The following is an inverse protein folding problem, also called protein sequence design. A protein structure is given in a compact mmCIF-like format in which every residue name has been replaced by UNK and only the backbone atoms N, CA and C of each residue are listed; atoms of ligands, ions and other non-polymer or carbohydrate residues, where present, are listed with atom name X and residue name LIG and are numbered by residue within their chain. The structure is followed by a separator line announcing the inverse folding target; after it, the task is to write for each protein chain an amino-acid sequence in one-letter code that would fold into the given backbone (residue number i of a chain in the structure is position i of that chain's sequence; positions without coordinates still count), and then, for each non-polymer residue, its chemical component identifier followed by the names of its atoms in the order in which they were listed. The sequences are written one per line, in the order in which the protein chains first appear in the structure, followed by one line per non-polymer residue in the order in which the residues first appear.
data_IF_146646085910
#
_entry.id   IF_146646085910
#
_cell.length_a   1.000
_cell.length_b   1.000
_cell.length_c   1.000
_cell.angle_alpha   90.00
_cell.angle_beta   90.00
_cell.angle_gamma   90.00
#
_symmetry.space_group_name_H-M   'P 1'
#
loop_
_entity.id
_entity.type
_entity.pdbx_description
1 polymer ?
2 non-polymer ?
3 non-polymer ?
4 non-polymer ?
5 non-polymer ?
6 non-polymer ?
#
# COMPACT_ATOMS: atom_id res chain seq x y z
N UNK A 26 -35.26 13.29 15.72
CA UNK A 26 -35.68 13.37 14.33
C UNK A 26 -34.78 12.57 13.39
N UNK A 27 -33.51 12.95 13.32
CA UNK A 27 -32.57 12.41 12.34
C UNK A 27 -31.61 11.43 13.01
N UNK A 28 -32.14 10.27 13.41
CA UNK A 28 -31.38 9.25 14.13
C UNK A 28 -31.06 8.07 13.22
N UNK A 29 -30.61 6.97 13.81
CA UNK A 29 -30.06 5.84 13.07
C UNK A 29 -30.63 4.53 13.62
N UNK A 30 -31.36 3.74 12.82
CA UNK A 30 -31.90 2.48 13.33
C UNK A 30 -30.84 1.40 13.52
N UNK A 31 -30.01 1.55 14.54
CA UNK A 31 -28.95 0.58 14.80
C UNK A 31 -29.47 -0.72 15.39
N UNK A 32 -30.63 -0.69 16.04
CA UNK A 32 -31.18 -1.88 16.68
C UNK A 32 -32.64 -2.07 16.28
N UNK A 33 -32.97 -1.74 15.04
CA UNK A 33 -34.36 -1.83 14.58
C UNK A 33 -34.41 -2.06 13.07
N UNK A 34 -35.11 -3.12 12.67
CA UNK A 34 -35.26 -3.44 11.26
C UNK A 34 -36.31 -2.57 10.57
N UNK A 35 -36.45 -2.79 9.26
CA UNK A 35 -37.29 -1.92 8.43
C UNK A 35 -38.29 -2.72 7.61
N UNK A 36 -38.72 -3.87 8.11
CA UNK A 36 -39.70 -4.69 7.41
C UNK A 36 -40.94 -4.83 8.27
N UNK A 37 -42.10 -4.31 7.84
CA UNK A 37 -43.32 -4.51 8.64
C UNK A 37 -43.62 -5.98 8.93
N UNK A 38 -43.47 -6.87 7.94
CA UNK A 38 -43.74 -8.29 8.09
C UNK A 38 -42.63 -9.07 7.42
N UNK A 39 -42.68 -10.40 7.54
CA UNK A 39 -41.67 -11.27 6.94
C UNK A 39 -42.24 -11.93 5.69
N UNK A 40 -41.80 -11.47 4.53
CA UNK A 40 -42.16 -12.06 3.24
C UNK A 40 -41.55 -13.46 3.10
N UNK A 41 -42.13 -14.25 2.19
CA UNK A 41 -41.54 -15.55 1.87
C UNK A 41 -40.11 -15.40 1.38
N UNK A 42 -39.89 -14.49 0.43
CA UNK A 42 -38.53 -14.23 -0.05
C UNK A 42 -37.64 -13.67 1.06
N UNK A 43 -38.24 -13.10 2.11
CA UNK A 43 -37.45 -12.73 3.27
C UNK A 43 -36.93 -13.95 4.00
N UNK A 44 -37.80 -14.95 4.20
CA UNK A 44 -37.39 -16.20 4.83
C UNK A 44 -36.39 -16.97 3.97
N UNK A 45 -36.49 -16.86 2.64
CA UNK A 45 -35.43 -17.39 1.77
C UNK A 45 -34.12 -16.67 2.04
N UNK A 46 -34.18 -15.34 2.17
CA UNK A 46 -32.98 -14.53 2.33
C UNK A 46 -32.33 -14.72 3.69
N UNK A 47 -33.12 -14.95 4.75
CA UNK A 47 -32.53 -15.24 6.05
C UNK A 47 -31.81 -16.59 6.03
N UNK A 48 -32.39 -17.58 5.35
CA UNK A 48 -31.69 -18.86 5.19
C UNK A 48 -30.36 -18.67 4.46
N UNK A 49 -30.34 -17.83 3.44
CA UNK A 49 -29.11 -17.57 2.70
C UNK A 49 -28.09 -16.86 3.58
N UNK A 50 -28.55 -15.93 4.44
CA UNK A 50 -27.64 -15.31 5.40
C UNK A 50 -27.09 -16.34 6.38
N UNK A 51 -27.92 -17.30 6.79
CA UNK A 51 -27.44 -18.36 7.69
C UNK A 51 -26.24 -19.10 7.09
N UNK A 52 -26.24 -19.29 5.77
CA UNK A 52 -25.09 -19.90 5.11
C UNK A 52 -23.81 -19.09 5.38
N UNK A 53 -23.81 -17.82 4.97
CA UNK A 53 -22.60 -17.00 5.13
C UNK A 53 -22.19 -16.90 6.59
N UNK A 54 -23.16 -17.00 7.51
CA UNK A 54 -22.83 -17.05 8.94
C UNK A 54 -22.07 -18.32 9.28
N UNK A 55 -22.46 -19.45 8.67
CA UNK A 55 -21.85 -20.73 8.98
C UNK A 55 -20.47 -20.86 8.34
N UNK A 56 -20.32 -20.40 7.09
CA UNK A 56 -19.01 -20.37 6.48
C UNK A 56 -18.05 -19.57 7.36
N UNK A 57 -18.49 -18.40 7.82
CA UNK A 57 -17.64 -17.52 8.60
C UNK A 57 -17.25 -18.13 9.94
N UNK A 58 -18.23 -18.71 10.65
CA UNK A 58 -18.00 -19.16 12.00
C UNK A 58 -17.07 -20.36 12.04
N UNK A 59 -17.41 -21.42 11.29
CA UNK A 59 -16.58 -22.62 11.34
C UNK A 59 -15.18 -22.35 10.79
N UNK A 60 -15.02 -21.34 9.95
CA UNK A 60 -13.71 -21.11 9.36
C UNK A 60 -12.81 -20.31 10.29
N UNK A 61 -13.34 -19.22 10.86
CA UNK A 61 -12.55 -18.56 11.88
C UNK A 61 -12.34 -19.45 13.10
N UNK A 62 -13.25 -20.40 13.34
CA UNK A 62 -13.03 -21.35 14.43
C UNK A 62 -11.90 -22.30 14.10
N UNK A 63 -11.90 -22.86 12.89
CA UNK A 63 -10.84 -23.79 12.51
C UNK A 63 -9.50 -23.09 12.33
N UNK A 64 -9.49 -21.78 12.07
CA UNK A 64 -8.25 -21.02 12.01
C UNK A 64 -7.72 -20.69 13.40
N UNK A 65 -8.61 -20.44 14.36
CA UNK A 65 -8.17 -20.26 15.74
C UNK A 65 -7.49 -21.52 16.27
N UNK A 66 -8.06 -22.68 15.98
CA UNK A 66 -7.45 -23.93 16.44
C UNK A 66 -6.07 -24.13 15.80
N UNK A 67 -5.95 -23.90 14.49
CA UNK A 67 -4.64 -23.94 13.83
C UNK A 67 -3.61 -23.14 14.60
N UNK A 68 -4.03 -22.02 15.21
CA UNK A 68 -3.09 -21.12 15.86
C UNK A 68 -2.60 -21.67 17.19
N UNK A 69 -3.51 -22.23 18.00
CA UNK A 69 -3.07 -22.80 19.27
C UNK A 69 -2.28 -24.08 19.06
N UNK A 70 -2.69 -24.91 18.09
CA UNK A 70 -1.89 -26.08 17.75
C UNK A 70 -0.54 -25.70 17.16
N UNK A 71 -0.42 -24.49 16.60
CA UNK A 71 0.87 -23.97 16.15
C UNK A 71 1.60 -23.18 17.24
N UNK A 72 0.98 -23.02 18.42
CA UNK A 72 1.67 -22.59 19.62
C UNK A 72 2.04 -23.75 20.53
N UNK A 73 1.47 -24.93 20.29
CA UNK A 73 1.71 -26.17 21.05
C UNK A 73 1.21 -26.07 22.49
N UNK A 82 5.45 -16.33 17.05
CA UNK A 82 5.99 -14.99 16.88
C UNK A 82 4.90 -13.94 17.10
N UNK A 83 5.16 -12.70 16.67
CA UNK A 83 4.19 -11.64 16.86
C UNK A 83 3.12 -11.66 15.77
N UNK A 84 3.51 -11.89 14.52
CA UNK A 84 2.53 -11.95 13.45
C UNK A 84 1.49 -13.05 13.70
N UNK A 85 1.87 -14.11 14.41
CA UNK A 85 0.86 -15.07 14.87
C UNK A 85 0.02 -14.49 16.00
N UNK A 86 0.67 -13.74 16.91
CA UNK A 86 -0.04 -13.14 18.04
C UNK A 86 -1.18 -12.24 17.55
N UNK A 87 -0.95 -11.49 16.47
CA UNK A 87 -1.96 -10.56 15.98
C UNK A 87 -3.06 -11.27 15.20
N UNK A 88 -2.73 -12.34 14.48
CA UNK A 88 -3.74 -13.06 13.72
C UNK A 88 -4.75 -13.73 14.63
N UNK A 89 -4.30 -14.23 15.79
CA UNK A 89 -5.23 -14.79 16.77
C UNK A 89 -6.25 -13.73 17.22
N UNK A 90 -5.78 -12.54 17.54
CA UNK A 90 -6.68 -11.51 18.05
C UNK A 90 -7.53 -10.89 16.95
N UNK A 91 -7.03 -10.84 15.72
CA UNK A 91 -7.88 -10.47 14.61
C UNK A 91 -8.97 -11.52 14.39
N UNK A 92 -8.58 -12.78 14.26
CA UNK A 92 -9.54 -13.87 14.09
C UNK A 92 -10.50 -13.97 15.27
N UNK A 93 -10.03 -13.64 16.48
CA UNK A 93 -10.93 -13.62 17.63
C UNK A 93 -11.99 -12.53 17.50
N UNK A 94 -11.60 -11.34 17.02
CA UNK A 94 -12.58 -10.31 16.75
C UNK A 94 -13.43 -10.63 15.54
N UNK A 95 -12.91 -11.44 14.60
CA UNK A 95 -13.72 -11.86 13.46
C UNK A 95 -14.86 -12.77 13.92
N UNK A 96 -14.52 -13.79 14.71
CA UNK A 96 -15.52 -14.68 15.28
C UNK A 96 -16.50 -13.88 16.14
N UNK A 97 -16.00 -12.93 16.91
CA UNK A 97 -16.87 -12.18 17.81
C UNK A 97 -17.85 -11.31 17.04
N UNK A 98 -17.39 -10.68 15.95
CA UNK A 98 -18.29 -9.87 15.13
C UNK A 98 -19.25 -10.73 14.31
N UNK A 99 -18.85 -11.96 13.99
CA UNK A 99 -19.74 -12.84 13.23
C UNK A 99 -20.84 -13.43 14.11
N UNK A 100 -20.50 -13.87 15.33
CA UNK A 100 -21.50 -14.48 16.20
C UNK A 100 -22.51 -13.47 16.73
N UNK A 101 -22.18 -12.19 16.79
CA UNK A 101 -23.06 -11.19 17.38
C UNK A 101 -23.92 -10.49 16.32
N UNK A 102 -23.31 -9.97 15.27
CA UNK A 102 -24.06 -9.10 14.36
C UNK A 102 -24.77 -9.86 13.24
N UNK A 103 -24.23 -10.98 12.77
CA UNK A 103 -24.91 -11.71 11.69
C UNK A 103 -26.27 -12.26 12.12
N UNK A 104 -26.42 -12.91 13.27
CA UNK A 104 -27.77 -13.30 13.69
C UNK A 104 -28.64 -12.10 14.08
N UNK A 105 -28.06 -11.12 14.77
CA UNK A 105 -28.84 -9.95 15.18
C UNK A 105 -29.41 -9.22 13.97
N UNK A 106 -28.53 -8.70 13.10
CA UNK A 106 -29.00 -7.87 11.99
C UNK A 106 -29.53 -8.67 10.80
N UNK A 107 -29.22 -9.96 10.71
CA UNK A 107 -29.50 -10.68 9.49
C UNK A 107 -30.60 -11.71 9.61
N UNK A 108 -30.78 -12.26 10.80
CA UNK A 108 -31.72 -13.35 10.98
C UNK A 108 -32.85 -13.02 11.94
N UNK A 109 -32.55 -12.38 13.06
CA UNK A 109 -33.57 -12.19 14.08
C UNK A 109 -34.21 -10.81 13.98
N UNK A 110 -33.54 -9.78 14.49
CA UNK A 110 -34.11 -8.44 14.60
C UNK A 110 -34.17 -7.73 13.24
N UNK A 111 -34.93 -8.31 12.32
CA UNK A 111 -35.04 -7.80 10.97
C UNK A 111 -36.37 -7.09 10.70
N UNK A 112 -37.41 -7.34 11.50
CA UNK A 112 -38.65 -6.60 11.38
C UNK A 112 -38.59 -5.36 12.28
N UNK A 113 -39.67 -4.57 12.28
CA UNK A 113 -39.67 -3.28 12.96
C UNK A 113 -39.94 -3.37 14.45
N UNK A 114 -40.21 -4.56 14.99
CA UNK A 114 -40.53 -4.71 16.40
C UNK A 114 -39.42 -5.47 17.13
N UNK A 115 -39.23 -5.13 18.41
CA UNK A 115 -38.25 -5.78 19.26
C UNK A 115 -38.93 -6.87 20.08
N UNK A 116 -38.54 -8.12 19.85
CA UNK A 116 -39.21 -9.27 20.47
C UNK A 116 -38.58 -9.70 21.80
N UNK A 117 -37.44 -9.13 22.18
CA UNK A 117 -36.84 -9.47 23.47
C UNK A 117 -37.29 -8.50 24.56
N UNK A 118 -36.41 -8.21 25.51
CA UNK A 118 -36.69 -7.29 26.58
C UNK A 118 -35.70 -6.13 26.62
N UNK A 119 -35.92 -5.26 27.60
CA UNK A 119 -35.08 -4.07 27.71
C UNK A 119 -33.64 -4.42 28.10
N UNK A 120 -33.44 -5.49 28.88
CA UNK A 120 -32.07 -5.84 29.27
C UNK A 120 -31.28 -6.37 28.10
N UNK A 121 -31.86 -7.31 27.33
CA UNK A 121 -31.20 -7.79 26.14
C UNK A 121 -31.09 -6.73 25.05
N UNK A 122 -31.83 -5.63 25.14
CA UNK A 122 -31.70 -4.56 24.15
C UNK A 122 -30.50 -3.66 24.43
N UNK A 123 -30.14 -3.46 25.70
CA UNK A 123 -28.95 -2.67 26.03
C UNK A 123 -27.68 -3.51 25.93
N UNK A 124 -27.75 -4.80 26.26
CA UNK A 124 -26.59 -5.67 26.15
C UNK A 124 -26.24 -5.89 24.69
N UNK A 125 -27.25 -6.19 23.86
CA UNK A 125 -26.97 -6.51 22.46
C UNK A 125 -26.53 -5.27 21.69
N UNK A 126 -27.13 -4.11 21.98
CA UNK A 126 -26.64 -2.89 21.35
C UNK A 126 -25.22 -2.56 21.77
N UNK A 127 -24.82 -3.00 22.96
CA UNK A 127 -23.43 -2.87 23.39
C UNK A 127 -22.53 -3.81 22.58
N UNK A 128 -22.86 -5.11 22.60
CA UNK A 128 -22.05 -6.13 21.92
C UNK A 128 -21.99 -5.89 20.41
N UNK A 129 -23.05 -5.36 19.81
CA UNK A 129 -22.98 -5.04 18.39
C UNK A 129 -21.85 -4.06 18.11
N UNK A 130 -21.89 -2.90 18.78
CA UNK A 130 -20.85 -1.90 18.53
C UNK A 130 -19.48 -2.40 19.01
N UNK A 131 -19.46 -3.14 20.11
CA UNK A 131 -18.18 -3.61 20.66
C UNK A 131 -17.44 -4.50 19.67
N UNK A 132 -18.13 -5.46 19.06
CA UNK A 132 -17.50 -6.40 18.14
C UNK A 132 -17.10 -5.74 16.84
N UNK A 133 -17.72 -4.62 16.46
CA UNK A 133 -17.31 -3.92 15.26
C UNK A 133 -16.18 -2.95 15.54
N UNK A 134 -16.20 -2.25 16.69
CA UNK A 134 -15.05 -1.48 17.09
C UNK A 134 -13.80 -2.36 17.16
N UNK A 135 -13.97 -3.61 17.60
CA UNK A 135 -12.82 -4.48 17.81
C UNK A 135 -12.24 -4.96 16.48
N UNK A 136 -13.10 -5.32 15.52
CA UNK A 136 -12.61 -5.76 14.22
C UNK A 136 -11.78 -4.67 13.55
N UNK A 137 -12.27 -3.42 13.60
CA UNK A 137 -11.53 -2.32 12.99
C UNK A 137 -10.20 -2.10 13.70
N UNK A 138 -10.21 -2.01 15.03
CA UNK A 138 -9.00 -1.72 15.76
C UNK A 138 -7.97 -2.84 15.68
N UNK A 139 -8.39 -4.05 15.27
CA UNK A 139 -7.41 -5.09 14.99
C UNK A 139 -6.71 -4.83 13.67
N UNK A 140 -7.47 -4.47 12.63
CA UNK A 140 -6.85 -4.11 11.37
C UNK A 140 -5.94 -2.91 11.51
N UNK A 141 -6.23 -2.04 12.49
CA UNK A 141 -5.36 -0.90 12.73
C UNK A 141 -4.06 -1.36 13.37
N UNK A 142 -4.15 -2.28 14.34
CA UNK A 142 -2.96 -2.73 15.04
C UNK A 142 -2.05 -3.53 14.12
N UNK A 143 -2.62 -4.32 13.21
CA UNK A 143 -1.78 -5.08 12.27
C UNK A 143 -1.19 -4.14 11.23
N UNK A 144 -1.98 -3.22 10.69
CA UNK A 144 -1.45 -2.27 9.72
C UNK A 144 -0.35 -1.39 10.33
N UNK A 145 -0.40 -1.16 11.65
CA UNK A 145 0.62 -0.35 12.30
C UNK A 145 1.89 -1.14 12.58
N UNK A 146 1.75 -2.38 13.06
CA UNK A 146 2.92 -3.19 13.37
C UNK A 146 3.69 -3.57 12.12
N UNK A 147 2.98 -3.89 11.03
CA UNK A 147 3.65 -4.31 9.80
C UNK A 147 4.26 -3.13 9.05
N UNK A 148 3.64 -1.95 9.14
CA UNK A 148 4.25 -0.75 8.57
C UNK A 148 5.55 -0.42 9.28
N UNK A 149 5.65 -0.77 10.56
CA UNK A 149 6.91 -0.59 11.27
C UNK A 149 7.93 -1.66 10.89
N UNK A 150 7.46 -2.88 10.61
CA UNK A 150 8.33 -4.02 10.31
C UNK A 150 9.09 -3.88 8.99
N UNK A 151 8.82 -2.85 8.19
CA UNK A 151 9.49 -2.67 6.91
C UNK A 151 10.60 -1.64 7.02
N UNK A 152 11.16 -1.48 8.22
CA UNK A 152 12.26 -0.54 8.44
C UNK A 152 13.43 -1.16 9.20
N UNK A 160 9.50 -9.53 19.16
CA UNK A 160 9.35 -10.58 20.16
C UNK A 160 9.35 -10.03 21.60
N UNK A 161 8.48 -9.07 21.88
CA UNK A 161 8.54 -8.34 23.15
C UNK A 161 7.13 -7.97 23.60
N UNK A 162 7.08 -7.13 24.66
CA UNK A 162 5.83 -6.81 25.35
C UNK A 162 4.96 -5.84 24.56
N UNK A 163 5.55 -4.94 23.78
CA UNK A 163 4.77 -3.98 23.00
C UNK A 163 3.79 -4.70 22.07
N UNK A 164 4.11 -5.94 21.68
CA UNK A 164 3.22 -6.66 20.79
C UNK A 164 1.84 -6.87 21.38
N UNK A 165 1.78 -7.19 22.68
CA UNK A 165 0.50 -7.48 23.32
C UNK A 165 -0.15 -6.25 23.95
N UNK A 166 0.61 -5.18 24.20
CA UNK A 166 0.00 -3.96 24.69
C UNK A 166 -0.81 -3.24 23.61
N UNK A 167 -0.47 -3.46 22.33
CA UNK A 167 -1.28 -2.92 21.24
C UNK A 167 -2.66 -3.54 21.22
N UNK A 168 -2.75 -4.87 21.22
CA UNK A 168 -4.04 -5.56 21.11
C UNK A 168 -4.84 -5.40 22.40
N UNK A 169 -4.17 -5.20 23.53
CA UNK A 169 -4.88 -4.86 24.76
C UNK A 169 -5.55 -3.50 24.64
N UNK A 170 -4.80 -2.50 24.17
CA UNK A 170 -5.39 -1.20 23.89
C UNK A 170 -6.57 -1.33 22.94
N UNK A 171 -6.43 -2.20 21.93
CA UNK A 171 -7.51 -2.38 20.96
C UNK A 171 -8.76 -2.91 21.64
N UNK A 172 -8.63 -3.95 22.48
CA UNK A 172 -9.78 -4.44 23.23
C UNK A 172 -10.23 -3.44 24.27
N UNK A 173 -9.30 -2.65 24.83
CA UNK A 173 -9.67 -1.64 25.81
C UNK A 173 -10.53 -0.55 25.18
N UNK A 174 -9.97 0.16 24.20
CA UNK A 174 -10.72 1.21 23.50
C UNK A 174 -12.07 0.70 23.02
N UNK A 175 -12.07 -0.45 22.32
CA UNK A 175 -13.32 -0.93 21.72
C UNK A 175 -14.37 -1.29 22.75
N UNK A 176 -13.95 -1.65 23.97
CA UNK A 176 -14.92 -1.88 25.04
C UNK A 176 -15.33 -0.57 25.72
N UNK A 177 -14.41 0.39 25.80
CA UNK A 177 -14.75 1.68 26.38
C UNK A 177 -15.59 2.52 25.41
N UNK A 178 -15.32 2.43 24.10
CA UNK A 178 -16.06 3.24 23.14
C UNK A 178 -17.52 2.81 23.03
N UNK A 179 -17.84 1.56 23.35
CA UNK A 179 -19.19 1.03 23.24
C UNK A 179 -19.99 1.19 24.53
N UNK A 180 -19.37 1.71 25.58
CA UNK A 180 -20.01 1.93 26.84
C UNK A 180 -21.35 2.64 26.76
N UNK A 181 -21.38 3.85 26.19
CA UNK A 181 -22.62 4.64 26.19
C UNK A 181 -23.85 3.90 25.67
N UNK A 182 -23.67 2.92 24.77
CA UNK A 182 -24.81 2.20 24.22
C UNK A 182 -25.59 1.46 25.28
N UNK A 183 -24.98 1.21 26.42
CA UNK A 183 -25.73 0.66 27.54
C UNK A 183 -26.72 1.65 28.13
N UNK A 184 -26.37 2.94 28.17
CA UNK A 184 -27.26 3.92 28.77
C UNK A 184 -28.22 4.56 27.78
N UNK A 185 -27.81 4.72 26.53
CA UNK A 185 -28.59 5.53 25.59
C UNK A 185 -29.68 4.74 24.90
N UNK A 186 -29.51 3.43 24.75
CA UNK A 186 -30.55 2.62 24.14
C UNK A 186 -31.58 2.22 25.19
N UNK A 187 -32.85 2.17 24.77
CA UNK A 187 -33.94 1.83 25.68
C UNK A 187 -35.07 1.20 24.87
N UNK A 188 -35.91 0.43 25.56
CA UNK A 188 -37.05 -0.22 24.93
C UNK A 188 -38.27 0.69 25.06
N UNK A 189 -38.82 1.12 23.94
CA UNK A 189 -39.96 2.01 23.89
C UNK A 189 -41.14 1.25 23.31
N UNK A 190 -42.35 1.55 23.80
CA UNK A 190 -43.58 0.93 23.34
C UNK A 190 -44.58 1.98 22.87
N UNK A 191 -44.09 3.00 22.17
CA UNK A 191 -44.95 4.01 21.56
C UNK A 191 -44.18 4.74 20.47
N UNK A 200 -50.20 -0.65 19.21
CA UNK A 200 -48.81 -0.21 19.15
C UNK A 200 -47.87 -1.43 19.23
N UNK A 201 -46.56 -1.18 19.36
CA UNK A 201 -45.58 -2.27 19.48
C UNK A 201 -44.29 -1.72 20.08
N UNK A 202 -43.37 -2.64 20.40
CA UNK A 202 -42.15 -2.33 21.12
C UNK A 202 -40.96 -2.22 20.18
N UNK A 203 -40.03 -1.34 20.52
CA UNK A 203 -38.80 -1.22 19.75
C UNK A 203 -37.68 -0.75 20.67
N UNK A 204 -36.45 -1.04 20.23
CA UNK A 204 -35.23 -0.78 20.97
C UNK A 204 -34.51 0.36 20.25
N UNK A 205 -34.59 1.57 20.81
CA UNK A 205 -34.23 2.79 20.10
C UNK A 205 -33.57 3.79 21.04
N UNK A 206 -33.03 4.86 20.45
CA UNK A 206 -32.47 5.98 21.19
C UNK A 206 -33.43 7.16 21.27
N UNK A 207 -34.62 7.05 20.70
CA UNK A 207 -35.61 8.12 20.80
C UNK A 207 -35.82 8.51 22.24
N UNK A 208 -35.94 9.82 22.48
CA UNK A 208 -36.15 10.35 23.83
C UNK A 208 -35.08 9.83 24.78
N UNK A 209 -33.83 9.92 24.35
CA UNK A 209 -32.68 9.59 25.19
C UNK A 209 -31.63 10.70 25.21
N UNK A 210 -31.33 11.31 24.05
CA UNK A 210 -30.54 12.52 23.99
C UNK A 210 -31.44 13.75 24.15
N UNK A 211 -30.85 14.84 24.64
CA UNK A 211 -31.61 16.06 24.93
C UNK A 211 -31.57 17.04 23.76
N UNK A 212 -30.43 17.71 23.59
CA UNK A 212 -30.26 18.62 22.46
C UNK A 212 -29.91 17.84 21.19
N UNK A 213 -30.24 18.44 20.03
CA UNK A 213 -29.95 17.76 18.76
C UNK A 213 -28.46 17.60 18.53
N UNK A 214 -27.63 18.42 19.15
CA UNK A 214 -26.19 18.27 18.99
C UNK A 214 -25.65 17.09 19.80
N UNK A 215 -26.33 16.68 20.87
CA UNK A 215 -25.85 15.54 21.64
C UNK A 215 -25.84 14.27 20.80
N UNK A 216 -26.84 14.10 19.93
CA UNK A 216 -26.95 12.90 19.11
C UNK A 216 -26.14 12.98 17.82
N UNK A 217 -26.04 14.16 17.22
CA UNK A 217 -25.26 14.30 16.00
C UNK A 217 -23.81 13.91 16.24
N UNK A 218 -23.21 14.44 17.31
CA UNK A 218 -21.82 14.13 17.61
C UNK A 218 -21.62 12.69 18.05
N UNK A 219 -22.66 12.05 18.59
CA UNK A 219 -22.52 10.65 18.94
C UNK A 219 -22.44 9.78 17.69
N UNK A 220 -23.36 9.98 16.75
CA UNK A 220 -23.34 9.16 15.54
C UNK A 220 -22.15 9.50 14.66
N UNK A 221 -21.73 10.76 14.65
CA UNK A 221 -20.48 11.11 13.97
C UNK A 221 -19.30 10.38 14.60
N UNK A 222 -19.24 10.36 15.93
CA UNK A 222 -18.18 9.65 16.64
C UNK A 222 -18.24 8.15 16.32
N UNK A 223 -19.43 7.59 16.24
CA UNK A 223 -19.55 6.18 15.91
C UNK A 223 -18.97 5.89 14.54
N UNK A 224 -19.26 6.73 13.54
CA UNK A 224 -18.85 6.43 12.17
C UNK A 224 -17.34 6.52 12.01
N UNK A 225 -16.75 7.61 12.51
CA UNK A 225 -15.31 7.83 12.37
C UNK A 225 -14.51 6.72 13.03
N UNK A 226 -14.77 6.48 14.31
CA UNK A 226 -14.07 5.44 15.06
C UNK A 226 -14.49 4.03 14.69
N UNK A 227 -15.40 3.86 13.74
CA UNK A 227 -15.78 2.53 13.28
C UNK A 227 -15.20 2.20 11.91
N UNK A 228 -14.89 3.21 11.10
CA UNK A 228 -14.60 2.96 9.70
C UNK A 228 -13.64 3.98 9.11
N UNK A 229 -14.01 5.27 9.19
CA UNK A 229 -13.27 6.29 8.45
C UNK A 229 -11.86 6.46 9.01
N UNK A 230 -11.73 6.75 10.31
CA UNK A 230 -10.41 6.88 10.92
C UNK A 230 -9.58 5.60 10.74
N UNK A 231 -10.10 4.41 11.03
CA UNK A 231 -9.31 3.20 10.71
C UNK A 231 -8.92 3.14 9.25
N UNK A 232 -9.84 3.41 8.32
CA UNK A 232 -9.50 3.37 6.91
C UNK A 232 -8.37 4.34 6.59
N UNK A 233 -8.39 5.51 7.22
CA UNK A 233 -7.32 6.50 7.08
C UNK A 233 -5.98 5.93 7.54
N UNK A 234 -5.91 5.48 8.80
CA UNK A 234 -4.68 4.89 9.33
C UNK A 234 -4.27 3.68 8.50
N UNK A 235 -5.24 2.90 8.03
CA UNK A 235 -4.90 1.73 7.24
C UNK A 235 -4.32 2.11 5.89
N UNK A 236 -5.03 2.95 5.13
CA UNK A 236 -4.57 3.29 3.78
C UNK A 236 -3.16 3.90 3.82
N UNK A 237 -2.83 4.62 4.89
CA UNK A 237 -1.53 5.27 4.97
C UNK A 237 -0.45 4.23 5.22
N UNK A 238 -0.66 3.37 6.22
CA UNK A 238 0.33 2.34 6.53
C UNK A 238 0.50 1.37 5.37
N UNK A 239 -0.60 1.00 4.71
CA UNK A 239 -0.51 0.08 3.60
C UNK A 239 -0.01 0.77 2.34
N UNK A 240 -0.03 2.10 2.30
CA UNK A 240 0.64 2.78 1.20
C UNK A 240 2.15 2.60 1.28
N UNK A 241 2.72 2.63 2.49
CA UNK A 241 4.16 2.42 2.64
C UNK A 241 4.55 0.97 2.32
N UNK A 242 3.74 0.01 2.77
CA UNK A 242 4.02 -1.39 2.47
C UNK A 242 3.93 -1.65 0.98
N UNK A 243 3.09 -0.92 0.27
CA UNK A 243 3.00 -1.09 -1.17
C UNK A 243 4.28 -0.65 -1.86
N UNK A 244 4.88 0.46 -1.39
CA UNK A 244 6.13 0.92 -2.00
C UNK A 244 7.24 -0.09 -1.78
N UNK A 245 7.34 -0.66 -0.58
CA UNK A 245 8.35 -1.68 -0.31
C UNK A 245 8.18 -2.88 -1.21
N UNK A 246 6.96 -3.44 -1.27
CA UNK A 246 6.72 -4.65 -2.05
C UNK A 246 7.02 -4.44 -3.52
N UNK A 247 6.61 -3.30 -4.07
CA UNK A 247 6.90 -2.99 -5.47
C UNK A 247 8.39 -3.07 -5.75
N UNK A 248 9.20 -2.45 -4.89
CA UNK A 248 10.65 -2.55 -5.06
C UNK A 248 11.13 -3.99 -4.86
N UNK A 249 10.70 -4.63 -3.77
CA UNK A 249 11.24 -5.95 -3.43
C UNK A 249 10.88 -6.96 -4.52
N UNK A 250 9.61 -7.01 -4.88
CA UNK A 250 9.21 -8.01 -5.90
C UNK A 250 9.43 -7.49 -7.31
N UNK A 251 10.32 -6.52 -7.53
CA UNK A 251 10.44 -5.80 -8.82
C UNK A 251 11.83 -5.88 -9.43
N UNK A 252 12.77 -6.29 -8.60
CA UNK A 252 14.20 -6.52 -8.82
C UNK A 252 14.42 -8.02 -8.70
N UNK A 253 14.62 -8.70 -9.83
CA UNK A 253 15.12 -10.08 -9.77
C UNK A 253 16.61 -9.99 -9.50
N UNK A 254 16.97 -10.00 -8.21
CA UNK A 254 18.37 -9.96 -7.83
C UNK A 254 19.12 -11.19 -8.31
N UNK A 255 18.42 -12.32 -8.46
CA UNK A 255 19.06 -13.51 -9.02
C UNK A 255 19.59 -13.26 -10.43
N UNK A 256 19.10 -12.21 -11.10
CA UNK A 256 19.62 -11.77 -12.39
C UNK A 256 20.47 -10.51 -12.24
N UNK A 257 19.89 -9.44 -11.68
CA UNK A 257 20.57 -8.16 -11.54
C UNK A 257 21.55 -8.22 -10.36
N UNK A 258 22.72 -8.80 -10.62
CA UNK A 258 23.80 -8.73 -9.65
C UNK A 258 25.13 -8.91 -10.38
N UNK A 259 26.20 -8.45 -9.73
CA UNK A 259 27.52 -8.31 -10.36
C UNK A 259 28.34 -9.60 -10.35
N UNK A 260 27.79 -10.74 -9.89
CA UNK A 260 28.54 -11.99 -9.94
C UNK A 260 28.70 -12.52 -11.36
N UNK A 261 27.83 -12.10 -12.27
CA UNK A 261 27.85 -12.59 -13.64
C UNK A 261 28.79 -11.80 -14.54
N UNK A 262 29.23 -10.62 -14.13
CA UNK A 262 30.17 -9.85 -14.92
C UNK A 262 31.54 -10.54 -14.94
N UNK A 263 32.41 -10.07 -15.83
CA UNK A 263 33.68 -10.71 -16.09
C UNK A 263 34.81 -9.73 -15.80
N UNK A 264 35.78 -10.19 -15.01
CA UNK A 264 36.99 -9.42 -14.78
C UNK A 264 36.77 -8.11 -14.01
N UNK A 265 37.81 -7.28 -14.06
CA UNK A 265 37.83 -6.02 -13.32
C UNK A 265 36.91 -5.00 -13.97
N UNK A 266 36.53 -3.97 -13.19
CA UNK A 266 35.51 -3.05 -13.68
C UNK A 266 36.05 -2.12 -14.77
N UNK A 267 37.32 -1.67 -14.67
CA UNK A 267 37.85 -0.78 -15.71
C UNK A 267 38.19 -1.53 -16.97
N UNK A 268 38.55 -2.79 -16.85
CA UNK A 268 38.64 -3.62 -18.04
C UNK A 268 37.28 -3.69 -18.73
N UNK A 269 36.22 -3.89 -17.94
CA UNK A 269 34.87 -3.91 -18.50
C UNK A 269 34.54 -2.60 -19.20
N UNK A 270 35.11 -1.48 -18.75
CA UNK A 270 34.80 -0.18 -19.35
C UNK A 270 35.62 0.06 -20.62
N UNK A 271 36.93 -0.22 -20.59
CA UNK A 271 37.73 -0.13 -21.79
C UNK A 271 37.13 -1.01 -22.89
N UNK A 272 36.79 -2.24 -22.53
CA UNK A 272 36.30 -3.19 -23.53
C UNK A 272 34.98 -2.72 -24.14
N UNK A 273 34.12 -2.11 -23.33
CA UNK A 273 32.83 -1.63 -23.84
C UNK A 273 32.96 -0.31 -24.59
N UNK A 274 33.80 0.60 -24.11
CA UNK A 274 33.92 1.90 -24.74
C UNK A 274 34.52 1.83 -26.13
N UNK A 275 35.38 0.82 -26.38
CA UNK A 275 35.90 0.55 -27.72
C UNK A 275 35.04 -0.44 -28.49
N UNK A 276 34.24 -1.26 -27.80
CA UNK A 276 33.16 -1.98 -28.46
C UNK A 276 32.25 -1.01 -29.20
N UNK A 277 31.93 0.13 -28.57
CA UNK A 277 31.14 1.17 -29.21
C UNK A 277 31.95 1.94 -30.24
N UNK A 278 33.19 2.29 -29.91
CA UNK A 278 34.05 3.00 -30.85
C UNK A 278 34.51 4.36 -30.39
N UNK A 279 34.54 4.58 -29.07
CA UNK A 279 35.13 5.78 -28.47
C UNK A 279 36.35 5.36 -27.66
N UNK A 280 37.10 6.33 -27.17
CA UNK A 280 38.23 6.02 -26.32
C UNK A 280 37.84 6.15 -24.85
N UNK A 281 38.76 5.77 -23.97
CA UNK A 281 38.44 5.65 -22.56
C UNK A 281 38.26 7.03 -21.92
N UNK A 282 37.27 7.13 -21.03
CA UNK A 282 37.00 8.36 -20.31
C UNK A 282 35.91 8.11 -19.29
N UNK A 283 35.53 9.19 -18.59
CA UNK A 283 34.46 9.08 -17.60
C UNK A 283 33.12 8.93 -18.32
N UNK A 284 32.34 7.93 -17.92
CA UNK A 284 31.17 7.50 -18.67
C UNK A 284 29.89 7.71 -17.89
N UNK A 285 28.95 8.40 -18.50
CA UNK A 285 27.60 8.55 -17.99
C UNK A 285 26.65 7.82 -18.94
N UNK A 286 25.58 7.28 -18.40
CA UNK A 286 24.66 6.54 -19.23
C UNK A 286 23.23 6.94 -18.92
N UNK A 287 22.41 6.99 -19.97
CA UNK A 287 20.98 7.16 -19.84
C UNK A 287 20.27 6.09 -20.65
N UNK A 288 19.23 5.50 -20.06
CA UNK A 288 18.41 4.50 -20.75
C UNK A 288 16.95 4.73 -20.41
N UNK A 289 16.20 5.28 -21.36
CA UNK A 289 14.79 5.58 -21.10
C UNK A 289 14.07 5.95 -22.38
N UNK A 290 12.76 6.09 -22.25
CA UNK A 290 11.93 6.47 -23.39
C UNK A 290 12.16 7.94 -23.75
N UNK A 291 12.34 8.21 -25.03
CA UNK A 291 12.60 9.57 -25.51
C UNK A 291 11.30 10.36 -25.43
N UNK A 292 11.11 11.09 -24.33
CA UNK A 292 9.85 11.72 -24.00
C UNK A 292 10.02 13.21 -23.76
N UNK A 293 8.93 13.95 -23.96
CA UNK A 293 8.86 15.36 -23.60
C UNK A 293 8.10 15.50 -22.29
N UNK A 294 8.72 16.15 -21.31
CA UNK A 294 8.16 16.27 -19.97
C UNK A 294 7.75 14.96 -19.34
N UNK A 295 8.67 14.01 -19.23
CA UNK A 295 8.32 12.73 -18.66
C UNK A 295 9.52 12.01 -18.07
N UNK A 296 10.50 11.63 -18.91
CA UNK A 296 11.64 10.89 -18.42
C UNK A 296 12.95 11.66 -18.45
N UNK A 297 13.02 12.79 -19.16
CA UNK A 297 14.10 13.73 -19.00
C UNK A 297 15.19 13.72 -20.06
N UNK A 298 15.00 13.02 -21.18
CA UNK A 298 16.04 12.96 -22.20
C UNK A 298 16.29 14.34 -22.81
N UNK A 299 15.29 15.21 -22.79
CA UNK A 299 15.48 16.58 -23.24
C UNK A 299 16.36 17.36 -22.27
N UNK A 300 16.15 17.15 -20.98
CA UNK A 300 16.99 17.79 -19.97
C UNK A 300 18.44 17.38 -20.16
N UNK A 301 18.70 16.07 -20.27
CA UNK A 301 20.06 15.60 -20.45
C UNK A 301 20.67 16.17 -21.72
N UNK A 302 19.92 16.13 -22.83
CA UNK A 302 20.45 16.61 -24.10
C UNK A 302 20.83 18.08 -24.03
N UNK A 303 19.96 18.91 -23.47
CA UNK A 303 20.28 20.32 -23.29
C UNK A 303 21.41 20.51 -22.29
N UNK A 304 21.46 19.67 -21.26
CA UNK A 304 22.59 19.70 -20.32
C UNK A 304 23.89 19.35 -21.04
N UNK A 305 23.85 18.37 -21.93
CA UNK A 305 25.04 18.02 -22.71
C UNK A 305 25.46 19.20 -23.58
N UNK A 306 24.49 19.88 -24.20
CA UNK A 306 24.85 21.00 -25.07
C UNK A 306 25.36 22.19 -24.27
N UNK A 307 24.93 22.36 -23.03
CA UNK A 307 25.60 23.30 -22.14
C UNK A 307 27.03 22.82 -21.88
N UNK A 308 27.18 21.53 -21.57
CA UNK A 308 28.50 20.98 -21.31
C UNK A 308 29.30 20.80 -22.59
N UNK A 309 28.68 20.94 -23.74
CA UNK A 309 29.27 20.69 -25.08
C UNK A 309 30.49 21.55 -25.35
N UNK A 310 30.29 22.86 -25.43
CA UNK A 310 31.44 23.74 -25.69
C UNK A 310 32.00 24.17 -24.34
N UNK A 311 32.72 23.25 -23.69
CA UNK A 311 33.18 23.49 -22.31
C UNK A 311 34.63 23.04 -22.18
N UNK A 312 35.13 23.12 -20.94
CA UNK A 312 36.55 22.87 -20.57
C UNK A 312 36.82 21.37 -20.37
N UNK A 313 35.95 20.67 -19.65
CA UNK A 313 36.23 19.26 -19.36
C UNK A 313 35.33 18.31 -20.13
N UNK A 314 34.74 18.77 -21.23
CA UNK A 314 33.84 17.92 -22.01
C UNK A 314 34.60 16.75 -22.66
N UNK A 315 35.89 16.92 -22.88
CA UNK A 315 36.72 15.94 -23.62
C UNK A 315 36.93 14.63 -22.85
N UNK A 316 36.78 14.68 -21.54
CA UNK A 316 36.99 13.50 -20.72
C UNK A 316 35.73 12.68 -20.53
N UNK A 317 34.59 13.15 -21.04
CA UNK A 317 33.30 12.56 -20.75
C UNK A 317 32.83 11.70 -21.90
N UNK A 318 32.19 10.59 -21.57
CA UNK A 318 31.51 9.75 -22.53
C UNK A 318 30.04 9.67 -22.12
N UNK A 319 29.14 9.70 -23.10
CA UNK A 319 27.71 9.62 -22.87
C UNK A 319 27.13 8.53 -23.77
N UNK A 320 26.48 7.55 -23.18
CA UNK A 320 25.71 6.55 -23.92
C UNK A 320 24.26 6.74 -23.53
N UNK A 321 23.46 7.29 -24.43
CA UNK A 321 22.04 7.48 -24.19
C UNK A 321 21.29 6.46 -25.03
N UNK A 322 20.30 5.82 -24.42
CA UNK A 322 19.62 4.67 -25.01
C UNK A 322 18.11 4.86 -24.85
N UNK A 323 17.36 4.65 -25.92
CA UNK A 323 15.92 4.70 -25.85
C UNK A 323 15.27 5.11 -27.16
N UNK A 324 14.00 4.73 -27.31
CA UNK A 324 13.19 5.10 -28.46
C UNK A 324 11.87 5.71 -27.99
N UNK A 325 11.37 6.70 -28.74
CA UNK A 325 10.12 7.36 -28.42
C UNK A 325 9.64 8.37 -29.46
N UNK A 326 9.58 9.64 -29.10
CA UNK A 326 9.16 10.68 -30.03
C UNK A 326 10.27 10.93 -31.05
N UNK A 327 9.94 11.42 -32.26
CA UNK A 327 10.93 11.44 -33.34
C UNK A 327 11.83 12.68 -33.35
N UNK A 328 11.32 13.83 -32.90
CA UNK A 328 12.14 15.04 -32.90
C UNK A 328 13.23 14.97 -31.83
N UNK A 329 13.03 14.17 -30.79
CA UNK A 329 14.05 14.04 -29.75
C UNK A 329 15.19 13.12 -30.14
N UNK A 330 14.97 12.24 -31.12
CA UNK A 330 16.06 11.39 -31.58
C UNK A 330 16.98 12.15 -32.53
N UNK A 331 16.42 13.03 -33.36
CA UNK A 331 17.25 13.83 -34.24
C UNK A 331 18.16 14.77 -33.49
N UNK A 332 17.72 15.22 -32.31
CA UNK A 332 18.58 16.03 -31.44
C UNK A 332 19.77 15.22 -30.96
N UNK A 333 19.49 14.09 -30.30
CA UNK A 333 20.56 13.20 -29.83
C UNK A 333 21.46 12.76 -30.98
N UNK A 334 20.87 12.28 -32.07
CA UNK A 334 21.65 11.77 -33.19
C UNK A 334 22.43 12.86 -33.90
N UNK A 335 22.03 14.14 -33.78
CA UNK A 335 22.85 15.21 -34.34
C UNK A 335 24.05 15.51 -33.45
N UNK A 336 23.87 15.46 -32.13
CA UNK A 336 25.00 15.49 -31.22
C UNK A 336 25.90 14.28 -31.38
N UNK A 337 25.42 13.23 -32.03
CA UNK A 337 26.21 12.03 -32.30
C UNK A 337 27.20 12.25 -33.45
N UNK A 338 26.87 13.14 -34.40
CA UNK A 338 27.81 13.48 -35.47
C UNK A 338 28.68 14.68 -35.13
N UNK A 339 28.19 15.59 -34.29
CA UNK A 339 29.01 16.73 -33.91
C UNK A 339 30.06 16.33 -32.89
N UNK A 340 29.77 15.34 -32.06
CA UNK A 340 30.67 14.91 -31.00
C UNK A 340 30.84 13.40 -31.05
N UNK A 341 32.09 12.95 -31.09
CA UNK A 341 32.43 11.55 -31.09
C UNK A 341 32.41 10.86 -29.75
N UNK A 342 32.10 11.60 -28.68
CA UNK A 342 31.94 11.02 -27.34
C UNK A 342 30.49 11.01 -26.90
N UNK A 343 29.56 10.95 -27.86
CA UNK A 343 28.14 10.86 -27.59
C UNK A 343 27.58 9.75 -28.48
N UNK A 344 27.28 8.60 -27.89
CA UNK A 344 26.65 7.50 -28.59
C UNK A 344 25.18 7.43 -28.24
N UNK A 345 24.35 7.20 -29.26
CA UNK A 345 22.89 7.10 -29.10
C UNK A 345 22.43 5.78 -29.67
N UNK A 346 21.65 5.04 -28.90
CA UNK A 346 21.19 3.71 -29.26
C UNK A 346 19.66 3.71 -29.18
N UNK A 347 19.01 3.61 -30.34
CA UNK A 347 17.53 3.60 -30.38
C UNK A 347 17.06 2.18 -30.71
N UNK A 348 17.98 1.28 -31.05
CA UNK A 348 17.57 -0.13 -31.28
C UNK A 348 17.48 -0.73 -29.87
N UNK A 349 16.41 -1.46 -29.52
CA UNK A 349 16.33 -1.96 -28.12
C UNK A 349 17.31 -3.11 -27.94
N UNK A 350 17.89 -3.23 -26.74
CA UNK A 350 18.96 -4.19 -26.50
C UNK A 350 18.45 -5.44 -25.77
N UNK A 351 19.40 -6.30 -25.40
CA UNK A 351 19.10 -7.50 -24.66
C UNK A 351 19.03 -7.22 -23.15
N UNK A 352 18.31 -8.08 -22.45
CA UNK A 352 18.30 -8.02 -20.98
C UNK A 352 19.71 -8.23 -20.43
N UNK A 353 20.49 -9.11 -21.07
CA UNK A 353 21.85 -9.41 -20.61
C UNK A 353 22.81 -8.23 -20.85
N UNK A 354 22.52 -7.40 -21.85
CA UNK A 354 23.39 -6.28 -22.22
C UNK A 354 23.06 -5.00 -21.47
N UNK A 355 21.92 -4.93 -20.79
CA UNK A 355 21.69 -3.81 -19.90
C UNK A 355 22.53 -3.97 -18.65
N UNK A 356 22.54 -5.18 -18.08
CA UNK A 356 23.42 -5.51 -16.95
C UNK A 356 24.88 -5.30 -17.30
N UNK A 357 25.26 -5.70 -18.52
CA UNK A 357 26.51 -5.26 -19.14
C UNK A 357 26.85 -3.82 -18.78
N UNK A 358 25.95 -2.88 -19.10
CA UNK A 358 26.32 -1.48 -19.02
C UNK A 358 26.22 -0.94 -17.60
N UNK A 359 25.19 -1.32 -16.84
CA UNK A 359 25.04 -0.84 -15.47
C UNK A 359 26.31 -1.09 -14.66
N UNK A 360 26.94 -2.23 -14.87
CA UNK A 360 28.16 -2.54 -14.15
C UNK A 360 29.43 -2.24 -14.92
N UNK A 361 29.40 -1.22 -15.79
CA UNK A 361 30.59 -0.80 -16.52
C UNK A 361 30.69 0.71 -16.58
N UNK A 362 29.58 1.38 -16.91
CA UNK A 362 29.57 2.85 -16.93
C UNK A 362 29.99 3.40 -15.59
N UNK A 363 30.36 4.66 -15.58
CA UNK A 363 30.65 5.28 -14.30
C UNK A 363 29.39 5.83 -13.63
N UNK A 364 28.44 6.36 -14.40
CA UNK A 364 27.28 6.98 -13.79
C UNK A 364 26.02 6.65 -14.57
N UNK A 365 24.90 6.65 -13.86
CA UNK A 365 23.56 6.61 -14.45
C UNK A 365 22.95 7.99 -14.26
N UNK A 366 22.68 8.67 -15.37
CA UNK A 366 21.90 9.90 -15.33
C UNK A 366 20.43 9.50 -15.40
N UNK A 367 19.68 9.84 -14.37
CA UNK A 367 18.26 9.53 -14.31
C UNK A 367 17.50 10.83 -14.15
N UNK A 368 17.34 11.63 -15.21
CA UNK A 368 16.79 12.98 -15.10
C UNK A 368 15.27 13.02 -15.20
N UNK A 369 14.60 12.14 -14.45
CA UNK A 369 13.18 11.93 -14.61
C UNK A 369 12.36 13.01 -13.91
N UNK A 370 11.14 13.24 -14.42
CA UNK A 370 10.18 14.19 -13.85
C UNK A 370 9.24 13.54 -12.83
N UNK A 371 9.07 12.22 -12.88
CA UNK A 371 8.06 11.53 -12.09
C UNK A 371 8.45 10.06 -12.00
N UNK A 372 8.84 9.60 -10.82
CA UNK A 372 9.41 8.26 -10.63
C UNK A 372 9.19 7.82 -9.20
N UNK A 373 7.99 7.36 -8.85
CA UNK A 373 7.67 7.05 -7.46
C UNK A 373 8.26 5.75 -6.95
N UNK A 374 8.80 4.89 -7.82
CA UNK A 374 9.36 3.60 -7.41
C UNK A 374 10.86 3.51 -7.61
N UNK A 375 11.38 3.93 -8.77
CA UNK A 375 12.82 3.97 -8.99
C UNK A 375 13.50 2.62 -9.08
N UNK A 376 13.15 1.84 -10.10
CA UNK A 376 13.72 0.51 -10.26
C UNK A 376 14.97 0.52 -11.14
N UNK A 377 15.04 1.41 -12.13
CA UNK A 377 16.28 1.59 -12.89
C UNK A 377 17.42 1.95 -11.94
N UNK A 378 17.18 2.89 -11.02
CA UNK A 378 18.22 3.26 -10.08
C UNK A 378 18.63 2.09 -9.19
N UNK A 379 17.72 1.15 -8.95
CA UNK A 379 18.05 0.02 -8.09
C UNK A 379 18.73 -1.11 -8.85
N UNK A 380 18.30 -1.38 -10.07
CA UNK A 380 19.07 -2.26 -10.94
C UNK A 380 20.48 -1.69 -11.12
N UNK A 381 20.56 -0.41 -11.50
CA UNK A 381 21.85 0.21 -11.75
C UNK A 381 22.76 0.12 -10.53
N UNK A 382 22.28 0.60 -9.37
CA UNK A 382 23.11 0.58 -8.17
C UNK A 382 23.49 -0.85 -7.78
N UNK A 383 22.64 -1.82 -8.08
CA UNK A 383 22.95 -3.21 -7.77
C UNK A 383 24.17 -3.70 -8.51
N UNK A 384 24.52 -3.05 -9.62
CA UNK A 384 25.62 -3.47 -10.45
C UNK A 384 26.84 -2.57 -10.30
N UNK A 385 26.76 -1.54 -9.47
CA UNK A 385 27.91 -0.72 -9.15
C UNK A 385 27.85 0.70 -9.68
N UNK A 386 26.95 1.00 -10.60
CA UNK A 386 26.88 2.33 -11.20
C UNK A 386 26.40 3.36 -10.19
N UNK A 387 26.89 4.57 -10.34
CA UNK A 387 26.55 5.69 -9.46
C UNK A 387 25.42 6.48 -10.09
N UNK A 388 24.32 6.71 -9.39
CA UNK A 388 23.20 7.44 -9.99
C UNK A 388 23.32 8.95 -9.83
N UNK A 389 22.87 9.66 -10.85
CA UNK A 389 22.65 11.11 -10.81
C UNK A 389 21.22 11.29 -11.27
N UNK A 390 20.32 11.56 -10.34
CA UNK A 390 18.89 11.60 -10.61
C UNK A 390 18.27 12.84 -10.01
N UNK A 391 17.03 13.10 -10.42
CA UNK A 391 16.27 14.23 -9.92
C UNK A 391 15.39 13.80 -8.77
N UNK A 392 15.37 14.60 -7.70
CA UNK A 392 14.63 14.25 -6.48
C UNK A 392 13.13 14.33 -6.73
N UNK A 393 12.58 13.25 -7.30
CA UNK A 393 11.19 13.29 -7.74
C UNK A 393 10.50 11.97 -7.40
N UNK A 394 10.60 11.54 -6.15
CA UNK A 394 9.84 10.40 -5.70
C UNK A 394 10.69 9.37 -4.99
N UNK A 395 10.69 8.14 -5.50
CA UNK A 395 11.53 7.10 -4.93
C UNK A 395 13.00 7.41 -5.04
N UNK A 396 13.41 8.07 -6.13
CA UNK A 396 14.79 8.54 -6.24
C UNK A 396 15.15 9.47 -5.09
N UNK A 397 14.19 10.30 -4.67
CA UNK A 397 14.43 11.13 -3.49
C UNK A 397 14.70 10.27 -2.26
N UNK A 398 14.00 9.13 -2.14
CA UNK A 398 14.17 8.29 -0.96
C UNK A 398 15.32 7.31 -1.10
N UNK A 399 15.68 6.92 -2.32
CA UNK A 399 16.63 5.83 -2.51
C UNK A 399 18.07 6.33 -2.50
N UNK A 400 18.33 7.52 -3.02
CA UNK A 400 19.69 8.04 -3.14
C UNK A 400 19.98 8.92 -1.93
N UNK A 401 20.97 8.52 -1.12
CA UNK A 401 21.34 9.27 0.07
C UNK A 401 22.50 10.19 -0.24
N UNK A 402 23.28 10.56 0.78
CA UNK A 402 24.42 11.45 0.57
C UNK A 402 25.66 10.71 0.10
N UNK A 403 25.87 9.48 0.58
CA UNK A 403 27.03 8.69 0.19
C UNK A 403 26.68 7.64 -0.86
N UNK A 404 25.54 7.79 -1.56
CA UNK A 404 25.13 6.82 -2.58
C UNK A 404 24.73 7.47 -3.90
N UNK A 405 25.05 8.74 -4.11
CA UNK A 405 24.79 9.38 -5.39
C UNK A 405 24.63 10.87 -5.23
N UNK A 406 24.32 11.53 -6.34
CA UNK A 406 24.11 12.97 -6.40
C UNK A 406 22.69 13.24 -6.88
N UNK A 407 21.91 13.92 -6.04
CA UNK A 407 20.57 14.34 -6.42
C UNK A 407 20.58 15.81 -6.86
N UNK A 408 19.67 16.16 -7.77
CA UNK A 408 19.55 17.51 -8.30
C UNK A 408 18.08 17.84 -8.48
N UNK A 409 17.81 19.14 -8.60
CA UNK A 409 16.43 19.60 -8.80
C UNK A 409 15.95 19.22 -10.20
N UNK A 410 14.74 18.69 -10.28
CA UNK A 410 14.23 18.17 -11.54
C UNK A 410 13.96 19.29 -12.54
N UNK A 411 14.02 18.94 -13.82
CA UNK A 411 13.62 19.81 -14.90
C UNK A 411 14.61 20.88 -15.30
N UNK A 412 15.78 20.94 -14.67
CA UNK A 412 16.77 21.97 -14.97
C UNK A 412 17.91 21.39 -15.80
N UNK A 413 18.15 21.90 -17.02
CA UNK A 413 19.25 21.38 -17.84
C UNK A 413 20.61 21.73 -17.24
N UNK A 414 20.87 23.02 -17.04
CA UNK A 414 21.83 23.41 -16.03
C UNK A 414 21.44 22.86 -14.67
N UNK A 415 22.42 22.87 -13.76
CA UNK A 415 22.32 22.20 -12.46
C UNK A 415 22.54 20.69 -12.64
N UNK A 416 21.86 20.07 -13.61
CA UNK A 416 22.30 18.76 -14.05
C UNK A 416 23.67 18.83 -14.67
N UNK A 417 23.91 19.89 -15.47
CA UNK A 417 25.25 20.10 -16.02
C UNK A 417 26.29 20.20 -14.91
N UNK A 418 25.97 20.89 -13.82
CA UNK A 418 26.93 21.03 -12.73
C UNK A 418 27.04 19.74 -11.93
N UNK A 419 25.98 18.93 -11.87
CA UNK A 419 26.09 17.61 -11.25
C UNK A 419 27.02 16.71 -12.05
N UNK A 420 26.84 16.67 -13.37
CA UNK A 420 27.75 15.92 -14.24
C UNK A 420 29.18 16.42 -14.07
N UNK A 421 29.34 17.70 -13.75
CA UNK A 421 30.67 18.26 -13.54
C UNK A 421 31.20 17.95 -12.15
N UNK A 422 30.32 17.96 -11.15
CA UNK A 422 30.73 17.51 -9.81
C UNK A 422 31.12 16.04 -9.83
N UNK A 423 30.37 15.23 -10.60
CA UNK A 423 30.64 13.79 -10.66
C UNK A 423 32.03 13.50 -11.21
N UNK A 424 32.44 14.23 -12.25
CA UNK A 424 33.77 14.00 -12.82
C UNK A 424 34.87 14.56 -11.91
N UNK A 425 34.60 15.69 -11.24
CA UNK A 425 35.61 16.23 -10.34
C UNK A 425 35.95 15.29 -9.20
N UNK A 426 35.05 14.36 -8.86
CA UNK A 426 35.33 13.39 -7.81
C UNK A 426 35.67 12.01 -8.35
N UNK A 427 35.97 11.89 -9.65
CA UNK A 427 36.43 10.63 -10.21
C UNK A 427 37.96 10.52 -10.25
N UNK A 428 38.69 11.62 -10.07
CA UNK A 428 40.14 11.56 -9.96
C UNK A 428 40.60 10.68 -8.80
N UNK A 429 39.78 10.56 -7.76
CA UNK A 429 40.01 9.62 -6.67
C UNK A 429 39.17 8.37 -6.93
N UNK A 430 39.80 7.21 -6.85
CA UNK A 430 39.17 6.00 -7.34
C UNK A 430 38.04 5.50 -6.43
N UNK A 431 36.79 5.64 -6.91
CA UNK A 431 35.55 5.41 -6.18
C UNK A 431 35.30 3.93 -6.09
N UNK A 432 35.78 3.30 -5.03
CA UNK A 432 35.41 1.91 -4.73
C UNK A 432 34.50 1.78 -3.52
N UNK A 433 34.77 2.54 -2.44
CA UNK A 433 33.82 2.60 -1.34
C UNK A 433 32.54 3.29 -1.75
N UNK A 434 32.62 4.22 -2.72
CA UNK A 434 31.43 4.90 -3.20
C UNK A 434 30.49 3.94 -3.91
N UNK A 435 31.05 2.98 -4.64
CA UNK A 435 30.23 2.01 -5.36
C UNK A 435 29.72 0.90 -4.45
N UNK A 436 30.44 0.59 -3.38
CA UNK A 436 29.96 -0.44 -2.46
C UNK A 436 28.76 0.04 -1.66
N UNK A 437 28.68 1.34 -1.38
CA UNK A 437 27.51 1.89 -0.67
C UNK A 437 26.24 1.70 -1.49
N UNK A 438 26.31 2.00 -2.79
CA UNK A 438 25.15 1.79 -3.67
C UNK A 438 24.81 0.32 -3.79
N UNK A 439 25.83 -0.54 -3.85
CA UNK A 439 25.57 -1.98 -3.92
C UNK A 439 24.80 -2.46 -2.69
N UNK A 440 25.16 -1.95 -1.50
CA UNK A 440 24.54 -2.40 -0.26
C UNK A 440 23.20 -1.71 -0.01
N UNK A 441 23.13 -0.40 -0.27
CA UNK A 441 21.88 0.33 -0.12
C UNK A 441 20.80 -0.24 -1.04
N UNK A 442 21.09 -0.28 -2.33
CA UNK A 442 20.15 -0.86 -3.29
C UNK A 442 19.85 -2.32 -2.95
N UNK A 443 20.82 -3.03 -2.38
CA UNK A 443 20.57 -4.41 -1.96
C UNK A 443 19.41 -4.46 -0.96
N UNK A 444 19.45 -3.61 0.06
CA UNK A 444 18.41 -3.64 1.09
C UNK A 444 17.04 -3.27 0.51
N UNK A 445 17.00 -2.27 -0.36
CA UNK A 445 15.72 -1.87 -0.95
C UNK A 445 15.10 -2.99 -1.77
N UNK A 446 15.93 -3.76 -2.44
CA UNK A 446 15.44 -4.81 -3.37
C UNK A 446 15.20 -6.16 -2.69
N UNK A 447 15.63 -6.32 -1.43
CA UNK A 447 15.70 -7.65 -0.77
C UNK A 447 14.94 -7.62 0.54
N UNK A 448 14.24 -8.71 0.87
CA UNK A 448 13.42 -8.85 2.07
C UNK A 448 13.41 -10.33 2.46
N UNK A 449 13.48 -10.66 3.75
CA UNK A 449 13.41 -12.07 4.15
C UNK A 449 12.08 -12.68 3.75
N UNK A 450 12.13 -13.92 3.28
CA UNK A 450 10.92 -14.60 2.79
C UNK A 450 9.80 -14.56 3.82
N UNK A 451 10.12 -14.84 5.08
CA UNK A 451 9.10 -14.92 6.12
C UNK A 451 8.36 -13.60 6.27
N UNK A 452 9.11 -12.53 6.50
CA UNK A 452 8.52 -11.19 6.69
C UNK A 452 7.81 -10.75 5.40
N UNK A 453 8.12 -11.37 4.27
CA UNK A 453 7.51 -10.98 3.00
C UNK A 453 6.07 -11.49 2.89
N UNK A 454 5.81 -12.73 3.34
CA UNK A 454 4.44 -13.22 3.19
C UNK A 454 3.49 -12.46 4.10
N UNK A 455 3.93 -12.09 5.30
CA UNK A 455 3.07 -11.29 6.15
C UNK A 455 2.88 -9.89 5.57
N UNK A 456 3.86 -9.39 4.83
CA UNK A 456 3.69 -8.10 4.16
C UNK A 456 2.61 -8.18 3.11
N UNK A 457 2.72 -9.16 2.19
CA UNK A 457 1.66 -9.37 1.21
C UNK A 457 0.33 -9.72 1.88
N UNK A 458 0.39 -10.38 3.03
CA UNK A 458 -0.83 -10.67 3.78
C UNK A 458 -1.54 -9.39 4.22
N UNK A 459 -0.80 -8.50 4.90
CA UNK A 459 -1.42 -7.30 5.44
C UNK A 459 -2.12 -6.47 4.36
N UNK A 460 -1.49 -6.34 3.19
CA UNK A 460 -2.12 -5.59 2.12
C UNK A 460 -3.42 -6.25 1.67
N UNK A 461 -3.50 -7.57 1.73
CA UNK A 461 -4.73 -8.26 1.38
C UNK A 461 -5.81 -8.00 2.43
N UNK A 462 -5.47 -8.18 3.70
CA UNK A 462 -6.40 -7.88 4.79
C UNK A 462 -7.01 -6.50 4.60
N UNK A 463 -6.17 -5.50 4.37
CA UNK A 463 -6.65 -4.12 4.24
C UNK A 463 -7.56 -3.96 3.04
N UNK A 464 -7.14 -4.47 1.88
CA UNK A 464 -7.98 -4.34 0.69
C UNK A 464 -9.32 -5.03 0.89
N UNK A 465 -9.31 -6.20 1.53
CA UNK A 465 -10.57 -6.88 1.82
C UNK A 465 -11.47 -6.02 2.71
N UNK A 466 -10.89 -5.39 3.74
CA UNK A 466 -11.68 -4.53 4.63
C UNK A 466 -12.15 -3.29 3.89
N UNK A 467 -11.24 -2.62 3.17
CA UNK A 467 -11.62 -1.42 2.43
C UNK A 467 -12.72 -1.71 1.41
N UNK A 468 -12.55 -2.79 0.65
CA UNK A 468 -13.50 -3.08 -0.43
C UNK A 468 -14.86 -3.46 0.13
N UNK A 469 -14.90 -4.38 1.08
CA UNK A 469 -16.18 -4.95 1.48
C UNK A 469 -16.96 -4.04 2.41
N UNK A 470 -16.29 -3.27 3.26
CA UNK A 470 -17.00 -2.49 4.26
C UNK A 470 -17.32 -1.07 3.80
N UNK A 471 -16.74 -0.62 2.70
CA UNK A 471 -17.03 0.74 2.25
C UNK A 471 -18.49 0.87 1.76
N UNK A 472 -19.04 -0.05 0.96
CA UNK A 472 -20.46 0.11 0.58
C UNK A 472 -21.41 0.06 1.77
N UNK A 473 -21.19 -0.85 2.72
CA UNK A 473 -22.04 -0.94 3.91
C UNK A 473 -22.11 0.39 4.64
N UNK A 474 -20.96 1.04 4.86
CA UNK A 474 -20.87 2.20 5.73
C UNK A 474 -21.23 3.52 5.05
N UNK A 475 -21.06 3.65 3.72
CA UNK A 475 -21.45 4.89 3.07
C UNK A 475 -22.96 5.00 2.99
N UNK A 476 -23.65 3.88 2.71
CA UNK A 476 -25.10 3.90 2.84
C UNK A 476 -25.51 4.25 4.26
N UNK A 477 -24.68 3.88 5.24
CA UNK A 477 -24.91 4.34 6.60
C UNK A 477 -24.84 5.85 6.72
N UNK A 478 -23.77 6.45 6.18
CA UNK A 478 -23.62 7.90 6.23
C UNK A 478 -24.58 8.58 5.28
N UNK A 479 -24.90 7.91 4.16
CA UNK A 479 -25.91 8.42 3.24
C UNK A 479 -27.28 8.46 3.92
N UNK A 480 -27.65 7.38 4.61
CA UNK A 480 -28.88 7.38 5.40
C UNK A 480 -28.86 8.54 6.40
N UNK A 481 -27.72 8.73 7.07
CA UNK A 481 -27.60 9.76 8.10
C UNK A 481 -27.94 11.14 7.54
N UNK A 482 -27.51 11.44 6.31
CA UNK A 482 -27.78 12.76 5.73
C UNK A 482 -29.18 12.88 5.14
N UNK A 483 -29.85 11.75 4.85
CA UNK A 483 -31.10 11.73 4.09
C UNK A 483 -31.81 10.39 4.34
N UNK A 484 -32.59 10.29 5.40
CA UNK A 484 -33.18 8.98 5.73
C UNK A 484 -34.18 8.48 4.69
N UNK A 485 -34.74 9.37 3.90
CA UNK A 485 -35.76 8.95 2.91
C UNK A 485 -35.08 8.25 1.74
N UNK A 486 -33.79 7.94 1.88
CA UNK A 486 -33.04 7.24 0.82
C UNK A 486 -33.37 5.76 0.88
N UNK A 487 -33.78 5.30 2.06
CA UNK A 487 -34.08 3.86 2.27
C UNK A 487 -35.25 3.45 1.39
N UNK A 488 -36.18 4.37 1.16
CA UNK A 488 -37.35 4.09 0.32
C UNK A 488 -36.97 3.92 -1.15
N UNK A 489 -35.69 4.02 -1.50
CA UNK A 489 -35.26 3.86 -2.89
C UNK A 489 -34.29 2.71 -3.07
N UNK A 490 -34.33 1.69 -2.20
CA UNK A 490 -33.41 0.58 -2.34
C UNK A 490 -34.12 -0.75 -2.16
N UNK A 491 -33.77 -1.70 -3.02
CA UNK A 491 -34.33 -3.05 -3.06
C UNK A 491 -34.13 -3.76 -1.73
N UNK A 492 -34.87 -4.85 -1.57
CA UNK A 492 -34.54 -5.86 -0.59
C UNK A 492 -33.40 -6.74 -1.10
N UNK A 493 -33.34 -7.07 -2.40
CA UNK A 493 -32.15 -7.80 -2.89
C UNK A 493 -30.84 -7.06 -2.73
N UNK A 494 -30.81 -5.72 -2.86
CA UNK A 494 -29.54 -4.99 -2.77
C UNK A 494 -29.20 -4.63 -1.34
N UNK A 495 -30.20 -4.32 -0.52
CA UNK A 495 -29.95 -4.20 0.91
C UNK A 495 -29.36 -5.50 1.45
N UNK A 496 -29.97 -6.64 1.08
CA UNK A 496 -29.43 -7.94 1.47
C UNK A 496 -28.05 -8.16 0.89
N UNK A 497 -27.86 -7.78 -0.38
CA UNK A 497 -26.57 -8.03 -1.04
C UNK A 497 -25.44 -7.28 -0.34
N UNK A 498 -25.60 -5.98 -0.12
CA UNK A 498 -24.53 -5.23 0.52
C UNK A 498 -24.36 -5.60 1.98
N UNK A 499 -25.35 -6.23 2.61
CA UNK A 499 -25.14 -6.83 3.92
C UNK A 499 -24.21 -8.04 3.80
N UNK A 500 -24.48 -8.93 2.84
CA UNK A 500 -23.64 -10.11 2.66
C UNK A 500 -22.23 -9.74 2.19
N UNK A 501 -22.13 -8.79 1.27
CA UNK A 501 -20.84 -8.36 0.75
C UNK A 501 -19.92 -7.89 1.86
N UNK A 502 -20.47 -7.20 2.86
CA UNK A 502 -19.68 -6.76 4.00
C UNK A 502 -19.11 -7.94 4.78
N UNK A 503 -19.94 -8.94 5.05
CA UNK A 503 -19.46 -10.05 5.86
C UNK A 503 -18.70 -11.07 5.03
N UNK A 504 -18.49 -10.82 3.74
CA UNK A 504 -17.50 -11.60 3.03
C UNK A 504 -16.11 -11.37 3.60
N UNK A 505 -15.82 -10.13 4.03
CA UNK A 505 -14.49 -9.79 4.52
C UNK A 505 -14.07 -10.64 5.73
N UNK A 506 -14.82 -10.68 6.84
CA UNK A 506 -14.35 -11.45 8.00
C UNK A 506 -14.30 -12.95 7.75
N UNK A 507 -15.05 -13.51 6.80
CA UNK A 507 -14.92 -14.95 6.59
C UNK A 507 -13.91 -15.30 5.51
N UNK A 508 -13.32 -14.29 4.87
CA UNK A 508 -12.27 -14.54 3.86
C UNK A 508 -10.90 -14.19 4.46
N UNK A 509 -10.89 -13.67 5.67
CA UNK A 509 -9.60 -13.33 6.30
C UNK A 509 -8.80 -14.60 6.44
N UNK A 510 -9.35 -15.67 7.07
CA UNK A 510 -8.70 -16.96 7.16
C UNK A 510 -8.22 -17.45 5.78
N UNK A 511 -8.99 -17.19 4.74
CA UNK A 511 -8.56 -17.55 3.40
C UNK A 511 -7.35 -16.74 2.97
N UNK A 512 -7.21 -15.51 3.46
CA UNK A 512 -6.06 -14.68 3.06
C UNK A 512 -4.78 -15.21 3.69
N UNK A 513 -4.83 -15.62 4.96
CA UNK A 513 -3.64 -16.22 5.57
C UNK A 513 -3.25 -17.50 4.84
N UNK A 514 -4.21 -18.39 4.62
CA UNK A 514 -3.88 -19.67 4.00
C UNK A 514 -3.28 -19.51 2.61
N UNK A 515 -3.76 -18.51 1.86
CA UNK A 515 -3.26 -18.31 0.50
C UNK A 515 -1.78 -17.98 0.50
N UNK A 516 -1.38 -16.95 1.25
CA UNK A 516 0.02 -16.56 1.33
C UNK A 516 0.85 -17.48 2.23
N UNK A 517 0.29 -18.61 2.65
CA UNK A 517 1.03 -19.66 3.34
C UNK A 517 1.60 -20.69 2.37
N UNK A 518 2.16 -20.24 1.26
CA UNK A 518 2.62 -21.12 0.17
C UNK A 518 1.47 -22.00 -0.32
#
# INVERSE_FOLDING_TARGET
DYKDDDDAMANSASPEQNQNHCSAINNSIPLMQGNLPTLTLSGKIRVTVTFFLFLLSATFNASFLLKLQKWTQKKEKGKKLSRMKLLLKHLTLANLLETLIVMPLDGMWNITVQWYAGELLCKVLSYLKLFSMYAKAFMMVVISLDRSLAITRPLALKSNSKVGQSMVGLAWILSSVFAGPQLYIFRMIHLADSSGQTKVFSQCVTHCSFSQWWHQAFYNFFTFSCLFIIPLFIMLICNAKIIFTLTRVLGIDCSFWNESYLTGSRDERKKSLLSKFGMDEGVTFMFIGRFDRGQKGVDVLLKAIEILSSKKEFQEMRFIIIGKGDPELEGWARSLEEKHGNVKVITEMLSREFVRELYGSVDFVIIPSYFEPFGLVALEAMCLGAIPIASAVGGLRDIITNETGILVKAGDPGELANAILKALELSRSDLSKFRENCKKRAMSFSNIPRARLKTLKMTVAFATSFTVCWTPYYVLGIWYWFDPEMLNRLSDPVNHFFFLFAFLNPCFDPLIYGYFSLHHHHHHHHHH
#
